data_IF_445334068362
#
_entry.id   IF_445334068362
#
_cell.length_a   1.000
_cell.length_b   1.000
_cell.length_c   1.000
_cell.angle_alpha   90.00
_cell.angle_beta   90.00
_cell.angle_gamma   90.00
#
_symmetry.space_group_name_H-M   'P 1'
#
loop_
_entity.id
_entity.type
_entity.pdbx_description
1 polymer ?
#
# COMPACT_ATOMS: atom_id res chain seq x y z
N UNK A 1 -21.78 17.40 47.81
CA UNK A 1 -20.31 16.46 47.11
C UNK A 1 -19.54 17.35 46.94
N UNK A 2 -18.51 16.35 47.54
CA UNK A 2 -16.72 16.51 48.00
C UNK A 2 -15.95 17.18 46.03
N UNK A 3 -15.55 17.98 46.15
CA UNK A 3 -14.85 18.75 44.84
C UNK A 3 -14.62 17.17 43.72
N UNK A 4 -13.85 16.52 45.02
CA UNK A 4 -13.17 15.19 44.40
C UNK A 4 -14.11 14.56 43.36
N UNK A 5 -15.28 14.31 44.56
CA UNK A 5 -16.57 12.98 43.93
C UNK A 5 -17.10 13.86 42.58
N UNK A 6 -16.83 15.03 42.02
CA UNK A 6 -17.33 15.95 40.63
C UNK A 6 -16.20 15.82 39.22
N UNK A 7 -14.85 15.42 40.19
CA UNK A 7 -14.05 15.50 39.45
C UNK A 7 -13.90 13.99 38.57
N UNK A 8 -14.03 13.22 39.71
CA UNK A 8 -13.96 11.65 39.19
C UNK A 8 -15.40 11.27 38.28
N UNK A 9 -16.59 11.85 38.65
CA UNK A 9 -17.35 11.82 38.07
C UNK A 9 -17.53 12.12 36.58
N UNK A 10 -17.10 13.21 36.44
CA UNK A 10 -16.78 13.47 34.93
C UNK A 10 -15.34 13.07 34.15
N UNK A 11 -14.36 12.48 35.27
CA UNK A 11 -13.48 12.04 33.88
C UNK A 11 -14.52 10.57 33.94
N UNK A 12 -14.74 9.74 34.62
CA UNK A 12 -15.87 8.40 33.58
C UNK A 12 -16.55 8.79 33.02
N UNK A 13 -17.27 10.14 32.73
CA UNK A 13 -18.22 10.50 32.14
C UNK A 13 -17.27 10.42 30.23
N UNK A 14 -16.03 11.54 30.58
CA UNK A 14 -15.36 11.17 29.33
C UNK A 14 -14.90 10.27 29.20
N UNK A 15 -14.39 9.48 30.02
CA UNK A 15 -13.64 7.57 29.29
C UNK A 15 -14.67 7.02 28.90
N UNK A 16 -15.86 6.76 29.72
CA UNK A 16 -17.33 6.63 28.87
C UNK A 16 -17.75 6.91 26.84
N UNK A 17 -17.72 8.03 27.36
CA UNK A 17 -17.78 9.06 25.87
C UNK A 17 -16.87 8.70 24.98
N UNK A 18 -15.44 8.55 25.19
CA UNK A 18 -14.29 8.19 24.51
C UNK A 18 -14.50 6.81 23.97
N UNK A 19 -14.96 5.78 24.48
CA UNK A 19 -14.95 4.32 24.56
C UNK A 19 -16.03 4.29 23.73
N UNK A 20 -17.79 4.73 24.24
CA UNK A 20 -18.18 5.01 23.12
C UNK A 20 -18.28 5.60 21.23
N UNK A 21 -17.84 6.73 21.75
CA UNK A 21 -17.00 7.13 19.87
C UNK A 21 -15.65 6.08 19.28
N UNK A 22 -15.31 5.68 20.39
CA UNK A 22 -13.94 4.51 20.01
C UNK A 22 -15.16 3.46 19.05
N UNK A 23 -15.48 2.92 19.73
CA UNK A 23 -16.49 1.69 19.68
C UNK A 23 -17.49 2.11 18.06
N UNK A 24 -18.17 3.28 18.21
CA UNK A 24 -18.67 3.59 17.08
C UNK A 24 -18.10 3.61 15.94
N UNK A 25 -17.14 3.77 16.08
CA UNK A 25 -15.75 3.96 14.78
C UNK A 25 -15.40 2.40 14.53
N UNK A 26 -15.28 1.73 15.96
CA UNK A 26 -14.83 0.10 15.01
C UNK A 26 -15.91 -0.33 14.44
N UNK A 27 -17.09 -0.74 14.71
CA UNK A 27 -18.13 -1.35 14.74
C UNK A 27 -18.35 -1.16 13.37
N UNK A 28 -18.34 -0.18 12.22
CA UNK A 28 -18.64 -0.22 11.13
C UNK A 28 -17.41 -1.07 9.97
N UNK A 29 -16.04 -0.86 10.98
CA UNK A 29 -15.32 -1.74 10.35
C UNK A 29 -15.39 -3.52 10.14
N UNK A 30 -15.87 -3.70 11.88
CA UNK A 30 -15.66 -4.92 11.98
C UNK A 30 -17.14 -5.40 11.34
N UNK A 31 -18.22 -4.97 10.96
CA UNK A 31 -19.14 -5.37 10.31
C UNK A 31 -18.79 -5.19 8.31
N UNK A 32 -17.94 -4.50 8.03
CA UNK A 32 -17.44 -4.82 6.84
C UNK A 32 -16.16 -6.17 6.80
N UNK A 33 -15.20 -5.81 7.67
CA UNK A 33 -14.71 -7.23 7.68
C UNK A 33 -15.30 -8.82 7.84
N UNK A 34 -16.32 -8.36 8.55
CA UNK A 34 -17.15 -10.02 9.22
C UNK A 34 -17.76 -10.05 7.44
N UNK A 35 -18.28 -9.25 6.93
CA UNK A 35 -19.57 -9.29 5.96
C UNK A 35 -18.25 -10.09 4.26
N UNK A 36 -17.06 -8.96 4.40
CA UNK A 36 -16.09 -9.51 3.13
C UNK A 36 -15.67 -11.25 3.63
N UNK A 37 -15.46 -12.03 4.92
CA UNK A 37 -15.10 -13.32 5.38
C UNK A 37 -16.51 -13.93 4.92
N UNK A 38 -17.46 -13.53 5.39
CA UNK A 38 -18.89 -14.59 5.39
C UNK A 38 -18.95 -14.86 3.91
N UNK A 39 -18.79 -13.49 3.18
CA UNK A 39 -18.83 -14.10 1.70
C UNK A 39 -18.05 -14.48 0.39
N UNK A 40 -16.62 -14.01 1.08
CA UNK A 40 -15.43 -14.27 -0.07
C UNK A 40 -14.82 -15.28 0.25
N UNK A 41 -15.04 -16.51 0.92
CA UNK A 41 -14.61 -17.69 1.36
C UNK A 41 -15.16 -18.36 0.09
N UNK A 42 -16.57 -18.37 -0.54
CA UNK A 42 -17.11 -19.43 -1.07
C UNK A 42 -16.48 -19.34 -2.29
N UNK A 43 -15.96 -19.02 -3.13
CA UNK A 43 -15.51 -19.09 -4.41
C UNK A 43 -13.95 -19.02 -4.01
N UNK A 44 -12.95 -19.04 -2.96
CA UNK A 44 -11.81 -19.22 -2.80
C UNK A 44 -11.67 -21.43 -2.94
N UNK A 45 -11.04 -21.08 -4.18
CA UNK A 45 -10.27 -22.87 -4.50
C UNK A 45 -9.35 -23.03 -5.35
N UNK A 46 -8.96 -23.53 -5.76
CA UNK A 46 -7.30 -23.47 -6.79
C UNK A 46 -7.37 -22.83 -7.68
N UNK A 47 -8.61 -23.35 -8.71
CA UNK A 47 -8.91 -22.67 -9.74
C UNK A 47 -8.92 -21.31 -9.36
N UNK A 48 -9.49 -20.48 -8.50
CA UNK A 48 -9.37 -18.86 -8.34
C UNK A 48 -7.76 -18.42 -8.10
N UNK A 49 -6.77 -19.19 -8.00
CA UNK A 49 -5.37 -18.66 -8.04
C UNK A 49 -5.10 -18.85 -9.27
N UNK A 50 -5.43 -19.67 -10.15
CA UNK A 50 -4.43 -20.48 -11.74
C UNK A 50 -5.31 -19.87 -12.76
N UNK A 51 -6.57 -19.52 -12.61
CA UNK A 51 -6.92 -19.50 -13.98
C UNK A 51 -6.99 -17.80 -13.88
N UNK A 52 -7.66 -17.66 -15.21
CA UNK A 52 -7.95 -16.11 -14.75
C UNK A 52 -9.32 -15.66 -15.07
N UNK A 53 -9.83 -14.20 -15.13
CA UNK A 53 -10.91 -13.71 -14.86
C UNK A 53 -11.75 -14.46 -15.48
N UNK A 54 -13.24 -14.90 -15.10
CA UNK A 54 -14.12 -15.68 -15.91
C UNK A 54 -15.22 -14.07 -16.85
N UNK A 55 -15.23 -15.35 -17.98
CA UNK A 55 -16.15 -14.45 -18.73
C UNK A 55 -17.81 -14.21 -17.95
N UNK A 56 -18.65 -12.92 -18.86
CA UNK A 56 -20.02 -12.84 -18.13
C UNK A 56 -20.58 -13.95 -18.48
N UNK A 57 -20.46 -14.56 -19.75
CA UNK A 57 -21.14 -15.70 -20.36
C UNK A 57 -20.73 -16.80 -19.40
N UNK A 58 -19.79 -17.31 -18.77
CA UNK A 58 -19.21 -18.45 -18.18
C UNK A 58 -20.38 -17.91 -16.51
N UNK A 59 -20.15 -16.78 -15.78
CA UNK A 59 -20.72 -16.85 -14.60
C UNK A 59 -22.12 -16.86 -14.72
N UNK A 60 -22.95 -16.31 -16.13
CA UNK A 60 -24.38 -16.15 -15.76
C UNK A 60 -24.50 -17.99 -15.88
N UNK A 61 -24.16 -18.50 -16.79
CA UNK A 61 -24.01 -20.15 -16.84
C UNK A 61 -24.21 -20.82 -15.20
N UNK A 62 -23.06 -20.56 -14.50
CA UNK A 62 -22.78 -20.87 -13.32
C UNK A 62 -23.46 -20.59 -12.66
N UNK A 63 -24.08 -19.21 -12.29
CA UNK A 63 -25.20 -18.79 -11.32
C UNK A 63 -26.66 -19.88 -11.72
N UNK A 64 -26.91 -19.86 -13.00
CA UNK A 64 -28.45 -20.38 -12.58
C UNK A 64 -28.50 -21.82 -12.97
N UNK A 65 -27.01 -22.62 -13.30
CA UNK A 65 -26.91 -23.70 -12.27
C UNK A 65 -26.93 -24.21 -10.86
N UNK A 66 -26.43 -23.49 -10.43
CA UNK A 66 -26.01 -22.69 -8.61
C UNK A 66 -25.12 -23.64 -8.64
N UNK A 67 -23.84 -23.57 -9.47
CA UNK A 67 -22.92 -23.94 -9.29
C UNK A 67 -21.62 -22.68 -8.95
N UNK A 68 -20.25 -22.57 -8.47
CA UNK A 68 -19.31 -22.12 -8.41
C UNK A 68 -18.80 -21.62 -9.91
N UNK A 69 -18.65 -20.30 -9.80
CA UNK A 69 -18.20 -19.28 -10.95
C UNK A 69 -16.76 -20.14 -11.52
N UNK A 70 -17.05 -20.35 -12.62
CA UNK A 70 -15.48 -20.91 -13.38
C UNK A 70 -14.37 -19.70 -13.37
N UNK A 71 -13.01 -20.05 -13.34
CA UNK A 71 -12.31 -19.15 -13.45
C UNK A 71 -11.71 -18.72 -12.15
N UNK A 72 -11.01 -17.45 -12.20
CA UNK A 72 -10.31 -17.13 -11.17
C UNK A 72 -9.30 -15.24 -10.85
N UNK A 73 -8.42 -15.32 -10.30
CA UNK A 73 -7.79 -13.67 -10.38
C UNK A 73 -6.11 -13.49 -11.15
N UNK A 74 -6.05 -14.80 -11.29
CA UNK A 74 -4.67 -15.04 -11.98
C UNK A 74 -3.95 -14.19 -12.26
N UNK A 75 -4.36 -13.38 -13.65
CA UNK A 75 -4.27 -11.94 -14.38
C UNK A 75 -4.17 -11.14 -13.39
N UNK A 76 -4.94 -10.83 -12.40
CA UNK A 76 -5.12 -9.39 -11.46
C UNK A 76 -4.06 -9.80 -10.29
N UNK A 77 -3.45 -11.02 -10.04
CA UNK A 77 -2.73 -11.62 -8.77
C UNK A 77 -1.18 -11.25 -9.50
N UNK A 78 -0.75 -11.74 -11.10
CA UNK A 78 0.64 -11.53 -11.87
C UNK A 78 0.56 -10.02 -11.96
N UNK A 79 -0.30 -9.23 -12.46
CA UNK A 79 0.09 -7.83 -12.42
C UNK A 79 -0.01 -6.90 -11.60
N UNK A 80 -0.72 -6.87 -10.49
CA UNK A 80 -0.71 -6.66 -9.50
C UNK A 80 1.01 -7.08 -8.84
N UNK A 81 1.71 -7.95 -8.98
CA UNK A 81 2.88 -7.99 -8.17
C UNK A 81 3.80 -7.44 -9.41
N UNK A 82 4.03 -7.64 -10.43
CA UNK A 82 4.47 -7.40 -11.42
C UNK A 82 4.37 -5.35 -11.34
N UNK A 83 3.02 -4.76 -11.40
CA UNK A 83 3.51 -3.51 -11.07
C UNK A 83 4.00 -2.94 -9.59
N UNK A 84 3.77 -3.61 -8.81
CA UNK A 84 4.27 -3.37 -7.80
C UNK A 84 5.55 -3.55 -7.50
N UNK A 85 6.28 -4.49 -8.16
CA UNK A 85 7.51 -4.86 -8.01
C UNK A 85 8.60 -3.84 -8.88
N UNK A 86 8.23 -3.30 -9.84
CA UNK A 86 8.75 -2.41 -10.93
C UNK A 86 8.72 -0.78 -9.89
N UNK A 87 7.45 -0.17 -9.35
CA UNK A 87 7.15 0.56 -8.59
C UNK A 87 7.98 0.96 -7.55
N UNK A 88 8.55 -0.56 -7.16
CA UNK A 88 9.48 -0.68 -5.96
C UNK A 88 10.85 -0.62 -6.16
N UNK A 89 11.09 -1.37 -7.42
CA UNK A 89 12.72 -0.65 -7.97
C UNK A 89 13.09 0.62 -8.11
N UNK A 90 11.84 1.26 -8.16
CA UNK A 90 12.06 3.20 -8.37
C UNK A 90 11.90 3.69 -6.90
N UNK A 91 10.81 3.31 -6.32
CA UNK A 91 10.75 4.53 -5.40
C UNK A 91 11.72 3.98 -4.32
N UNK A 92 11.81 2.55 -3.84
CA UNK A 92 12.46 2.32 -2.74
C UNK A 92 13.87 3.36 -2.30
N UNK A 93 14.50 2.96 -3.56
CA UNK A 93 16.37 3.99 -3.60
C UNK A 93 15.60 5.72 -3.14
N UNK A 94 14.96 5.97 -4.30
CA UNK A 94 14.67 7.40 -4.35
C UNK A 94 14.15 7.54 -3.23
N UNK A 95 13.23 7.11 -2.79
CA UNK A 95 12.55 7.43 -1.37
C UNK A 95 13.29 7.59 -0.08
N UNK A 96 14.44 6.46 0.00
CA UNK A 96 15.42 6.62 1.25
C UNK A 96 16.28 7.42 0.94
N UNK A 97 16.94 8.01 -0.29
CA UNK A 97 18.04 9.00 -0.45
C UNK A 97 17.32 10.34 -0.19
N UNK A 98 16.18 10.46 -0.53
CA UNK A 98 15.38 11.23 -0.11
C UNK A 98 14.99 11.57 1.17
N UNK A 99 14.61 10.98 2.47
CA UNK A 99 14.40 10.54 3.11
C UNK A 99 15.87 10.85 3.98
N UNK A 100 16.66 10.06 4.04
CA UNK A 100 18.28 10.23 4.39
C UNK A 100 18.69 11.97 4.25
N UNK A 101 18.18 12.36 2.99
CA UNK A 101 18.66 14.19 2.76
C UNK A 101 17.84 15.02 3.63
N UNK A 102 16.57 14.22 3.78
CA UNK A 102 15.78 15.04 5.17
C UNK A 102 15.96 14.95 6.05
N UNK A 103 16.58 14.30 6.58
CA UNK A 103 17.21 13.28 8.07
C UNK A 103 18.47 14.60 8.34
N UNK A 104 19.41 14.49 6.98
CA UNK A 104 20.44 14.57 7.92
C UNK A 104 20.59 16.48 7.49
N UNK A 105 20.19 16.88 6.43
CA UNK A 105 19.80 18.60 5.82
C UNK A 105 18.92 19.14 6.44
N UNK A 106 18.08 19.41 7.64
CA UNK A 106 16.60 19.55 7.88
C UNK A 106 16.88 21.70 7.26
N UNK A 107 17.84 21.82 7.42
CA UNK A 107 17.64 23.59 7.62
C UNK A 107 18.11 24.00 5.86
N UNK A 108 18.74 22.83 4.92
CA UNK A 108 18.94 23.39 3.67
C UNK A 108 17.14 23.85 3.24
N UNK A 109 17.23 24.62 2.05
CA UNK A 109 16.50 25.34 1.18
C UNK A 109 15.90 24.20 0.50
N UNK A 110 16.47 23.47 -0.12
CA UNK A 110 15.47 22.11 -0.71
C UNK A 110 15.26 20.84 -0.23
N UNK A 111 15.56 21.34 1.48
CA UNK A 111 14.77 20.25 2.04
C UNK A 111 13.25 20.55 2.66
N UNK A 112 12.92 22.19 2.15
CA UNK A 112 11.58 22.61 2.44
C UNK A 112 10.73 22.63 1.27
N UNK A 113 11.35 22.21 -0.33
CA UNK A 113 10.68 21.87 -1.39
C UNK A 113 10.77 20.60 -1.76
N UNK A 114 11.21 19.47 -1.31
CA UNK A 114 10.95 18.09 -0.84
C UNK A 114 10.06 18.03 0.07
N UNK A 115 9.81 18.38 0.91
CA UNK A 115 8.65 18.11 1.94
C UNK A 115 7.74 18.69 1.19
N UNK A 116 7.46 19.96 0.96
CA UNK A 116 6.58 20.54 0.21
C UNK A 116 5.64 18.97 -0.97
N UNK A 117 6.58 19.14 -1.84
CA UNK A 117 5.95 18.07 -3.01
C UNK A 117 5.12 16.36 -2.25
N UNK A 118 6.51 16.16 -1.17
CA UNK A 118 6.05 14.56 -0.22
C UNK A 118 4.42 15.64 0.06
N UNK A 119 4.25 16.53 0.49
CA UNK A 119 2.68 16.67 1.27
C UNK A 119 1.71 16.75 -0.12
N UNK A 120 1.89 17.56 -1.19
CA UNK A 120 1.55 17.79 -2.35
C UNK A 120 0.56 16.74 -2.73
N UNK A 121 1.72 15.72 -3.29
CA UNK A 121 1.72 14.34 -3.59
C UNK A 121 0.91 13.53 -2.44
N UNK A 122 0.84 13.61 -1.43
CA UNK A 122 0.17 12.92 -0.44
C UNK A 122 -0.79 13.17 0.01
N UNK A 123 -1.21 14.34 -0.12
CA UNK A 123 -2.65 14.72 -0.33
C UNK A 123 -3.46 15.19 -1.32
N UNK A 124 -3.04 15.02 -2.52
CA UNK A 124 -3.91 14.36 -4.20
C UNK A 124 -4.50 13.77 -3.92
N UNK A 125 -5.73 13.82 -4.19
CA UNK A 125 -6.58 12.20 -4.53
C UNK A 125 -5.50 11.53 -6.08
N UNK A 126 -6.18 9.77 -5.40
CA UNK A 126 -4.89 9.11 -6.21
C UNK A 126 -5.18 8.90 -7.91
N UNK A 127 -6.70 9.71 -8.34
CA UNK A 127 -7.15 9.98 -9.67
C UNK A 127 -5.96 11.16 -10.27
N UNK A 128 -5.74 11.72 -9.57
CA UNK A 128 -5.00 13.12 -10.17
C UNK A 128 -3.44 12.45 -10.59
N UNK A 129 -2.66 11.51 -9.70
CA UNK A 129 -1.72 10.84 -9.83
C UNK A 129 -1.98 10.10 -11.20
N UNK A 130 -3.35 9.44 -11.20
CA UNK A 130 -3.20 8.35 -12.46
C UNK A 130 -3.09 9.54 -13.98
N UNK A 131 -3.76 10.48 -13.92
CA UNK A 131 -3.77 11.45 -14.83
C UNK A 131 -2.49 12.04 -15.57
N UNK A 132 -1.71 12.16 -14.39
CA UNK A 132 0.04 12.74 -14.70
C UNK A 132 0.68 11.48 -14.84
N UNK A 133 0.51 10.49 -14.81
CA UNK A 133 1.43 9.16 -15.04
C UNK A 133 0.49 9.05 -16.65
N UNK A 134 -0.97 8.80 -16.87
CA UNK A 134 -0.97 9.23 -18.37
C UNK A 134 -0.72 10.22 -19.26
N UNK A 135 -0.02 11.08 -18.59
CA UNK A 135 0.09 12.36 -19.31
C UNK A 135 1.65 11.94 -19.39
N UNK A 136 2.63 11.47 -18.80
CA UNK A 136 3.84 11.23 -19.00
C UNK A 136 3.93 9.97 -19.47
N UNK A 137 3.44 8.95 -19.51
CA UNK A 137 3.96 7.14 -19.85
C UNK A 137 2.87 7.10 -21.11
N UNK A 138 1.73 6.93 -20.48
CA UNK A 138 0.68 6.91 -21.52
C UNK A 138 0.38 7.54 -22.96
N UNK A 139 0.46 8.45 -22.99
CA UNK A 139 0.27 9.53 -24.18
C UNK A 139 1.60 9.28 -25.12
N UNK A 140 2.42 9.55 -24.34
CA UNK A 140 3.50 8.96 -25.28
C UNK A 140 4.18 7.84 -26.11
N UNK A 141 4.01 6.86 -24.70
CA UNK A 141 3.66 5.05 -25.52
C UNK A 141 2.52 5.39 -26.81
N UNK A 142 1.95 5.63 -26.43
CA UNK A 142 0.18 5.33 -27.66
C UNK A 142 -0.43 4.00 -27.04
N UNK A 143 0.10 3.81 -25.52
CA UNK A 143 -0.94 2.45 -25.30
C UNK A 143 -0.44 2.83 -23.79
N UNK A 144 -2.06 2.17 -23.32
CA UNK A 144 -1.79 1.44 -21.70
C UNK A 144 -0.76 0.54 -21.07
N UNK A 145 -0.58 0.29 -20.23
CA UNK A 145 0.69 -0.23 -20.26
C UNK A 145 1.34 -1.07 -18.42
N UNK A 146 1.90 -1.83 -18.46
CA UNK A 146 2.25 -2.10 -16.86
C UNK A 146 3.19 -1.36 -16.22
N UNK A 147 4.07 -0.58 -17.19
CA UNK A 147 4.90 0.53 -17.07
C UNK A 147 4.44 1.79 -16.60
N UNK A 148 3.00 2.22 -17.23
CA UNK A 148 2.48 3.24 -16.68
C UNK A 148 2.08 3.18 -15.71
N UNK A 149 0.49 1.70 -15.21
CA UNK A 149 0.49 1.35 -14.19
C UNK A 149 1.50 1.70 -12.96
N UNK A 150 2.94 0.93 -13.00
CA UNK A 150 4.19 1.07 -12.37
C UNK A 150 4.85 2.79 -11.96
N UNK A 151 4.32 3.19 -12.73
CA UNK A 151 5.12 4.69 -12.81
C UNK A 151 3.77 5.49 -12.12
N UNK A 152 2.90 5.37 -12.20
CA UNK A 152 1.65 6.02 -11.03
C UNK A 152 1.89 5.08 -9.73
N UNK A 153 2.22 3.87 -9.39
CA UNK A 153 2.30 3.36 -8.61
C UNK A 153 3.76 4.10 -7.28
N UNK A 154 4.86 4.33 -8.36
CA UNK A 154 6.12 4.81 -7.51
C UNK A 154 5.71 5.89 -7.00
N UNK A 155 4.94 6.88 -7.92
CA UNK A 155 4.98 8.43 -7.67
C UNK A 155 4.25 8.23 -5.85
N UNK A 156 3.20 7.29 -6.00
CA UNK A 156 2.31 7.27 -4.48
C UNK A 156 3.23 6.95 -3.63
N UNK A 157 3.76 5.59 -3.80
CA UNK A 157 5.07 5.30 -2.81
C UNK A 157 5.97 6.10 -2.17
N UNK A 158 6.42 7.06 -2.96
CA UNK A 158 7.65 7.77 -2.99
C UNK A 158 7.26 8.68 -1.52
N UNK A 159 6.47 9.44 -0.98
CA UNK A 159 5.87 10.27 0.20
C UNK A 159 6.06 9.75 1.31
N UNK A 160 5.56 8.16 1.56
CA UNK A 160 5.78 7.35 2.22
C UNK A 160 7.06 7.05 3.24
N UNK A 161 7.77 6.28 1.83
CA UNK A 161 9.01 5.75 1.98
C UNK A 161 10.17 6.89 2.16
N UNK A 162 10.18 8.02 1.88
CA UNK A 162 10.69 9.26 1.91
C UNK A 162 10.31 9.99 3.72
N UNK A 163 8.88 9.86 4.25
CA UNK A 163 8.97 10.07 5.34
C UNK A 163 9.11 9.54 6.09
N UNK A 164 9.00 8.06 6.34
CA UNK A 164 9.23 6.77 7.20
C UNK A 164 10.77 6.42 7.35
N UNK A 165 11.23 7.28 6.22
CA UNK A 165 12.98 7.10 6.47
C UNK A 165 13.66 8.22 7.28
N UNK A 166 12.89 9.64 6.87
CA UNK A 166 12.86 10.78 7.48
C UNK A 166 13.39 10.83 8.94
N UNK A 167 11.94 10.09 9.48
CA UNK A 167 11.57 10.04 10.75
C UNK A 167 12.17 8.53 11.53
N UNK A 168 12.54 8.04 10.74
CA UNK A 168 13.44 6.31 11.05
C UNK A 168 14.66 7.50 11.67
N UNK A 169 15.20 7.84 10.94
CA UNK A 169 16.46 8.14 10.92
C UNK A 169 16.93 9.23 12.15
N UNK A 170 15.54 10.14 12.27
CA UNK A 170 15.47 11.24 13.51
C UNK A 170 15.21 10.65 14.72
N UNK A 171 14.75 9.52 15.11
CA UNK A 171 14.54 9.24 16.34
C UNK A 171 16.10 7.86 16.85
N UNK A 172 16.83 7.78 15.68
CA UNK A 172 18.37 7.76 15.86
C UNK A 172 19.05 8.31 16.64
N UNK A 173 20.06 8.09 18.13
CA UNK A 173 20.75 8.83 18.84
C UNK A 173 21.53 9.33 17.94
N UNK A 174 21.92 11.00 18.29
CA UNK A 174 23.11 11.78 17.51
C UNK A 174 24.53 11.09 18.00
N UNK A 175 24.45 10.61 19.20
CA UNK A 175 25.85 9.96 19.73
C UNK A 175 26.21 9.12 18.74
N UNK A 176 25.25 8.25 17.79
CA UNK A 176 26.26 6.50 17.41
C UNK A 176 26.82 7.72 15.88
N UNK A 177 26.17 8.71 15.65
CA UNK A 177 26.95 9.30 14.49
C UNK A 177 28.48 10.59 14.92
N UNK A 178 28.29 11.16 15.64
CA UNK A 178 29.30 11.66 16.44
C UNK A 178 30.14 10.30 17.04
N UNK A 179 29.98 9.20 17.30
CA UNK A 179 30.65 8.47 17.56
C UNK A 179 31.51 8.19 16.25
N UNK A 180 30.62 7.23 15.14
CA UNK A 180 31.34 7.52 13.97
C UNK A 180 32.77 8.41 13.43
N UNK A 181 32.20 9.27 13.42
CA UNK A 181 33.03 10.73 12.79
C UNK A 181 34.16 10.61 13.66
N UNK A 182 34.09 10.53 15.17
CA UNK A 182 35.24 10.29 15.91
C UNK A 182 36.56 9.49 15.55
N UNK A 183 35.80 8.54 15.10
CA UNK A 183 36.90 7.66 14.84
C UNK A 183 37.26 7.26 13.36
N UNK A 184 37.32 8.72 12.89
CA UNK A 184 37.90 9.19 11.92
C UNK A 184 37.03 8.60 10.18
N UNK A 185 35.74 8.08 10.73
CA UNK A 185 35.04 7.42 9.28
C UNK A 185 34.52 8.75 8.82
N UNK A 186 34.71 8.68 7.03
CA UNK A 186 33.85 9.70 6.51
C UNK A 186 32.44 9.73 6.92
N UNK A 187 31.73 11.01 6.51
CA UNK A 187 30.15 11.41 6.75
C UNK A 187 29.77 10.25 5.87
N UNK A 188 30.03 9.92 4.74
CA UNK A 188 29.31 8.94 3.76
C UNK A 188 29.01 7.38 4.70
N UNK A 189 30.19 6.90 5.45
CA UNK A 189 30.46 5.89 5.70
C UNK A 189 30.22 5.95 7.00
N UNK A 190 29.69 6.65 7.71
CA UNK A 190 28.55 6.99 8.96
C UNK A 190 27.23 6.60 8.27
N UNK A 191 26.93 7.28 7.58
CA UNK A 191 25.17 6.98 7.32
C UNK A 191 24.94 5.66 6.67
N UNK A 192 25.64 5.47 5.52
CA UNK A 192 25.69 3.80 4.88
C UNK A 192 26.14 2.68 6.26
N UNK A 193 27.02 2.91 6.35
CA UNK A 193 27.84 1.68 7.50
C UNK A 193 27.11 1.71 8.68
N UNK A 194 26.47 2.60 9.39
CA UNK A 194 26.16 2.93 10.65
C UNK A 194 24.38 2.84 10.48
N UNK A 195 23.89 4.42 10.61
CA UNK A 195 22.53 5.16 10.58
C UNK A 195 21.75 4.02 9.78
N UNK A 196 22.03 3.82 7.97
CA UNK A 196 20.91 2.63 7.56
C UNK A 196 20.71 1.37 8.10
N UNK A 197 21.73 0.66 8.81
CA UNK A 197 21.23 -0.54 9.08
C UNK A 197 20.78 -0.17 10.24
N UNK A 198 21.43 0.68 11.47
CA UNK A 198 21.14 0.94 13.13
C UNK A 198 19.05 1.26 12.70
N UNK A 199 18.83 2.16 11.26
CA UNK A 199 17.86 2.55 10.85
C UNK A 199 16.42 0.99 10.04
N UNK A 200 17.34 -0.41 9.95
CA UNK A 200 16.54 -0.80 9.26
C UNK A 200 15.06 -1.16 9.43
N UNK A 201 14.87 -1.53 10.58
CA UNK A 201 13.71 -1.85 11.18
C UNK A 201 12.56 -1.33 10.85
N UNK A 202 13.11 0.38 11.00
CA UNK A 202 12.01 1.21 10.58
C UNK A 202 11.49 1.64 9.48
N UNK A 203 12.90 1.40 8.80
CA UNK A 203 13.00 1.47 7.10
C UNK A 203 12.13 0.68 6.35
N UNK A 204 12.70 -0.43 6.83
CA UNK A 204 11.79 -1.86 6.39
C UNK A 204 10.31 -1.94 6.48
N UNK A 205 9.82 -1.59 7.33
CA UNK A 205 8.12 -0.94 8.03
C UNK A 205 7.74 -0.45 7.12
N UNK A 206 8.57 0.94 6.61
CA UNK A 206 7.59 2.05 5.83
C UNK A 206 7.61 1.93 4.50
N UNK A 207 8.57 0.68 4.11
CA UNK A 207 8.66 0.70 2.55
C UNK A 207 7.20 -0.37 2.95
N UNK A 208 7.49 -1.68 3.62
CA UNK A 208 6.33 -2.82 3.48
C UNK A 208 4.96 -1.90 3.54
N UNK A 209 4.81 -0.97 4.14
CA UNK A 209 3.43 0.17 4.62
C UNK A 209 3.12 0.92 3.30
N UNK A 210 4.25 1.07 2.20
CA UNK A 210 3.98 1.68 1.30
C UNK A 210 3.71 0.64 0.02
N UNK A 211 4.28 0.00 -0.09
CA UNK A 211 3.98 -1.14 -1.19
C UNK A 211 2.34 -1.65 -0.32
N UNK A 212 2.05 -2.28 0.42
CA UNK A 212 1.23 -2.53 1.28
C UNK A 212 -0.31 -1.80 0.81
N UNK A 213 -0.02 -0.35 0.80
CA UNK A 213 -0.66 1.27 0.63
C UNK A 213 -1.28 0.85 -1.06
N UNK A 214 -0.63 0.58 -1.66
CA UNK A 214 -0.35 1.14 -3.50
C UNK A 214 -0.73 -0.39 -3.86
N UNK A 215 -1.12 -2.00 -3.26
CA UNK A 215 -1.31 -2.96 -3.65
C UNK A 215 -3.12 -2.66 -4.08
N UNK A 216 -3.76 -2.00 -3.02
CA UNK A 216 -4.87 -1.67 -2.72
C UNK A 216 -5.73 -0.39 -3.85
N UNK A 217 -4.61 -0.15 -4.60
CA UNK A 217 -5.16 1.39 -5.46
C UNK A 217 -5.67 0.69 -6.76
N UNK A 218 -6.93 1.63 -7.05
CA UNK A 218 -7.53 1.35 -7.97
C UNK A 218 -7.69 2.61 -9.12
N UNK A 219 -7.88 3.50 -8.65
CA UNK A 219 -8.13 4.86 -10.04
C UNK A 219 -6.77 5.17 -10.44
N UNK A 220 -5.68 5.04 -10.09
CA UNK A 220 -4.34 5.71 -10.83
C UNK A 220 -4.33 4.47 -12.00
N UNK A 221 -4.61 2.82 -11.44
CA UNK A 221 -4.12 2.15 -12.79
C UNK A 221 -5.33 2.13 -13.25
N UNK A 222 -6.61 2.22 -13.44
CA UNK A 222 -8.40 2.30 -14.42
C UNK A 222 -7.28 3.63 -15.55
N UNK A 223 -6.46 4.34 -15.47
CA UNK A 223 -5.84 5.38 -16.06
C UNK A 223 -4.63 5.19 -16.66
N UNK A 224 -3.87 3.75 -16.63
CA UNK A 224 -2.53 3.99 -16.85
C UNK A 224 -2.60 2.20 -17.01
N UNK A 225 -2.89 1.09 -16.42
CA UNK A 225 -2.93 -0.31 -17.01
C UNK A 225 -4.07 -0.65 -17.98
N UNK A 226 -5.36 -0.21 -17.71
CA UNK A 226 -6.70 -0.19 -18.01
C UNK A 226 -6.96 -1.82 -18.04
N UNK A 227 -6.28 -2.92 -17.23
CA UNK A 227 -6.55 -3.72 -17.75
C UNK A 227 -6.86 -5.06 -18.60
N UNK A 228 -6.27 -6.71 -18.57
CA UNK A 228 -6.67 -7.43 -19.31
C UNK A 228 -6.76 -8.41 -18.54
N UNK A 229 -7.61 -9.35 -19.56
CA UNK A 229 -8.60 -10.67 -19.00
C UNK A 229 -7.17 -11.32 -19.61
N UNK A 230 -6.44 -11.66 -19.76
CA UNK A 230 -5.15 -12.46 -19.98
C UNK A 230 -4.03 -12.34 -18.98
N UNK A 231 -3.26 -12.79 -18.84
CA UNK A 231 -2.11 -12.94 -18.27
C UNK A 231 -1.03 -12.27 -18.95
N UNK A 232 -0.53 -11.08 -19.00
CA UNK A 232 0.56 -10.41 -19.27
C UNK A 232 1.75 -10.53 -18.57
N UNK A 233 2.81 -10.89 -19.63
CA UNK A 233 4.20 -10.23 -18.67
C UNK A 233 4.92 -9.63 -19.67
N UNK A 234 4.31 -8.70 -21.09
CA UNK A 234 4.65 -7.97 -21.17
C UNK A 234 4.78 -6.94 -20.65
N UNK A 235 5.11 -5.79 -20.02
CA UNK A 235 5.23 -4.73 -19.48
C UNK A 235 4.89 -3.43 -20.12
N UNK A 236 4.77 -3.70 -21.36
CA UNK A 236 4.36 -2.95 -22.36
C UNK A 236 2.77 -2.75 -22.93
N UNK A 237 2.32 -4.05 -22.53
CA UNK A 237 0.88 -4.26 -23.02
C UNK A 237 0.06 -3.69 -21.65
N UNK A 238 -1.37 -3.88 -21.96
CA UNK A 238 -1.90 -3.51 -20.75
C UNK A 238 -2.23 -4.63 -19.79
N UNK A 239 -2.62 -4.37 -18.85
CA UNK A 239 -1.78 -5.51 -17.22
C UNK A 239 -3.17 -4.82 -16.35
N UNK A 240 -3.57 -6.21 -15.91
CA UNK A 240 -4.83 -6.02 -14.92
C UNK A 240 -4.11 -5.86 -13.35
N UNK A 241 -4.70 -5.58 -12.65
CA UNK A 241 -4.55 -5.57 -11.18
C UNK A 241 -5.69 -6.18 -10.19
N UNK A 242 -5.58 -6.95 -8.92
CA UNK A 242 -6.58 -7.48 -8.13
C UNK A 242 -7.55 -6.35 -8.21
N UNK A 243 -7.33 -4.65 -7.52
CA UNK A 243 -8.08 -3.93 -7.20
C UNK A 243 -8.57 -3.53 -8.59
N UNK A 244 -8.64 -3.61 -10.01
CA UNK A 244 -8.96 -3.85 -11.42
C UNK A 244 -10.00 -4.32 -11.68
N UNK A 245 -9.99 -5.96 -11.26
CA UNK A 245 -10.96 -6.71 -11.55
C UNK A 245 -11.88 -6.96 -10.54
N UNK A 246 -12.04 -6.52 -8.94
CA UNK A 246 -12.82 -6.05 -8.31
C UNK A 246 -13.40 -5.27 -8.90
N UNK A 247 -13.51 -4.07 -9.25
CA UNK A 247 -13.76 -2.83 -10.08
C UNK A 247 -14.55 -3.38 -11.39
N UNK A 248 -14.39 -4.17 -12.17
CA UNK A 248 -14.62 -4.69 -13.17
C UNK A 248 -15.74 -5.74 -12.88
N UNK A 249 -15.62 -6.59 -11.89
CA UNK A 249 -16.55 -7.53 -11.60
C UNK A 249 -17.46 -6.70 -10.80
N UNK A 250 -17.59 -5.51 -10.28
CA UNK A 250 -18.57 -4.54 -9.73
C UNK A 250 -19.63 -4.14 -10.48
N UNK A 251 -18.86 -4.31 -12.23
CA UNK A 251 -20.01 -3.65 -13.18
C UNK A 251 -20.83 -4.76 -13.87
N UNK A 252 -20.68 -5.92 -13.25
CA UNK A 252 -21.26 -7.37 -13.78
C UNK A 252 -22.18 -7.89 -12.98
N UNK A 253 -23.41 -8.20 -12.86
CA UNK A 253 -24.30 -8.55 -11.36
C UNK A 253 -24.17 -9.97 -10.88
N UNK A 254 -23.88 -10.62 -12.47
CA UNK A 254 -23.34 -12.01 -12.43
C UNK A 254 -22.32 -12.67 -11.77
N UNK A 255 -20.88 -11.20 -11.36
CA UNK A 255 -19.58 -11.72 -10.25
C UNK A 255 -20.06 -11.19 -9.35
N UNK A 256 -20.82 -10.90 -8.53
CA UNK A 256 -20.73 -10.45 -7.66
C UNK A 256 -20.06 -11.07 -6.45
N UNK A 257 -19.86 -12.70 -6.84
CA UNK A 257 -19.27 -13.20 -5.73
C UNK A 257 -17.88 -13.54 -5.74
N UNK A 258 -17.62 -13.45 -7.20
CA UNK A 258 -15.77 -12.88 -7.79
C UNK A 258 -15.91 -11.65 -6.89
N UNK A 259 -16.18 -10.29 -6.84
CA UNK A 259 -15.91 -9.27 -5.74
C UNK A 259 -15.53 -10.02 -4.44
N UNK A 260 -16.73 -10.38 -3.77
CA UNK A 260 -16.56 -10.73 -2.35
C UNK A 260 -14.95 -11.50 -1.75
N UNK A 261 -14.46 -12.48 -3.12
CA UNK A 261 -13.16 -13.68 -2.31
C UNK A 261 -12.12 -12.63 -3.12
N UNK A 262 -12.29 -11.75 -4.47
CA UNK A 262 -11.20 -10.76 -4.50
C UNK A 262 -10.65 -9.77 -3.87
N UNK A 263 -11.28 -9.41 -2.67
CA UNK A 263 -11.97 -8.41 -1.81
C UNK A 263 -10.65 -9.12 -0.52
N UNK A 264 -11.43 -10.34 -0.14
CA UNK A 264 -10.71 -11.11 1.06
C UNK A 264 -9.29 -11.51 0.86
N UNK A 265 -9.38 -12.10 -0.56
CA UNK A 265 -7.56 -11.98 -0.56
C UNK A 265 -6.77 -11.12 -0.95
N UNK A 266 -7.25 -9.95 -1.36
CA UNK A 266 -6.82 -8.73 -1.29
C UNK A 266 -6.54 -8.14 0.00
N UNK A 267 -7.25 -8.27 1.18
CA UNK A 267 -7.66 -8.18 2.82
C UNK A 267 -6.41 -9.14 3.40
N UNK A 268 -6.21 -10.58 2.83
CA UNK A 268 -5.66 -11.23 3.60
C UNK A 268 -4.09 -10.90 3.10
N UNK A 269 -4.18 -10.50 1.62
CA UNK A 269 -2.64 -10.30 0.94
C UNK A 269 -2.08 -9.20 1.90
N UNK A 270 -2.63 -8.36 2.23
CA UNK A 270 -2.65 -7.13 2.74
C UNK A 270 -1.97 -6.96 4.35
N UNK A 271 -2.68 -8.27 4.99
CA UNK A 271 -2.67 -8.41 6.35
C UNK A 271 -1.39 -9.12 6.61
N UNK A 272 -0.90 -10.08 5.68
CA UNK A 272 0.26 -10.73 5.88
C UNK A 272 1.01 -10.41 5.41
N UNK A 273 1.05 -9.29 4.78
CA UNK A 273 2.23 -7.89 4.07
C UNK A 273 2.69 -7.59 6.09
N UNK A 274 1.77 -6.95 6.15
CA UNK A 274 1.79 -6.11 7.29
C UNK A 274 2.11 -6.89 9.03
N UNK A 275 1.58 -7.94 8.53
CA UNK A 275 2.45 -9.10 10.23
C UNK A 275 3.78 -9.24 9.52
N UNK A 276 4.30 -9.48 8.55
CA UNK A 276 5.59 -9.43 8.29
C UNK A 276 6.52 -8.39 8.35
N UNK A 277 6.19 -7.14 8.48
CA UNK A 277 6.51 -5.97 8.25
C UNK A 277 6.72 -5.77 9.98
N UNK A 278 5.83 -6.09 10.89
CA UNK A 278 5.94 -5.89 12.21
C UNK A 278 6.39 -6.97 12.91
N UNK A 279 6.73 -8.03 12.44
CA UNK A 279 8.13 -9.30 12.99
C UNK A 279 9.46 -8.98 12.69
N UNK A 280 9.79 -8.70 11.48
CA UNK A 280 11.04 -8.22 11.20
C UNK A 280 11.50 -6.64 11.52
N UNK A 281 10.78 -6.18 11.71
CA UNK A 281 10.72 -4.95 12.68
C UNK A 281 10.97 -4.88 14.19
N UNK A 282 10.21 -6.18 14.68
CA UNK A 282 10.55 -6.39 15.85
C UNK A 282 11.66 -7.00 16.23
N UNK A 283 12.19 -7.89 15.43
CA UNK A 283 13.26 -8.84 15.53
C UNK A 283 14.65 -8.11 15.62
N UNK A 284 14.79 -6.79 14.52
CA UNK A 284 16.19 -5.82 14.49
C UNK A 284 15.88 -4.90 15.98
N UNK A 285 14.80 -4.68 16.21
CA UNK A 285 14.68 -3.69 17.61
C UNK A 285 15.60 -4.84 18.64
N UNK A 286 15.53 -5.59 18.90
CA UNK A 286 16.33 -6.47 19.77
C UNK A 286 17.62 -6.95 19.93
N UNK A 287 18.47 -6.72 18.35
CA UNK A 287 19.71 -6.92 17.79
C UNK A 287 20.34 -5.63 18.20
#
# INVERSE_FOLDING_TARGET
MSALGYRTFKDRLFFWSVCFFASLTAIPLFLIIWEVVKKGYKQINLRFFVETAPSTLDAMLARNSGELIPGGIANGITGTLMMVAMASVIAIPVGILGGVYLAEKPKAVFTSVIRFLTDLVQGSPSIVIGIIAYSWVVKPLGSYSAIAGSTALAIMMLPLIIRSTEETLKMLPGSLKEAGLALGCSYTSVVIKVLIPSAFGGLFTGILLAISRVMGETAPLMLTALGSSAINWDVLQPTSAVPLLIWEFYNDPNLIDMIWSSSLFLLLLILVLNIIAKQVAKKWKTA
#
